data_IF_851316526317
#
_entry.id   IF_851316526317
#
_cell.length_a   1.000
_cell.length_b   1.000
_cell.length_c   1.000
_cell.angle_alpha   90.00
_cell.angle_beta   90.00
_cell.angle_gamma   90.00
#
_symmetry.space_group_name_H-M   'P 1'
#
loop_
_entity.id
_entity.type
_entity.pdbx_description
1 polymer ?
#
# COMPACT_ATOMS: atom_id res chain seq x y z
N UNK A 1 -3.52 -3.46 -28.69
CA UNK A 1 -3.04 -2.26 -28.41
C UNK A 1 -1.74 -2.06 -27.82
N UNK A 2 -1.49 -0.82 -27.91
CA UNK A 2 0.22 -0.83 -27.13
C UNK A 2 -0.04 -0.67 -25.88
N UNK A 3 0.59 -1.25 -25.15
CA UNK A 3 1.04 -1.50 -23.69
C UNK A 3 0.95 -0.29 -22.75
N UNK A 4 0.29 0.13 -22.02
CA UNK A 4 0.56 1.57 -21.11
C UNK A 4 1.61 1.29 -19.66
N UNK A 5 2.42 1.89 -19.40
CA UNK A 5 3.04 0.61 -17.98
C UNK A 5 3.34 2.43 -17.45
N UNK A 6 2.84 1.74 -15.87
CA UNK A 6 2.38 3.31 -14.90
C UNK A 6 4.09 2.71 -14.42
N UNK A 7 4.75 3.77 -13.61
CA UNK A 7 5.85 3.94 -12.70
C UNK A 7 5.81 4.22 -11.54
N UNK A 8 5.69 3.46 -10.62
CA UNK A 8 5.47 3.90 -8.87
C UNK A 8 7.09 3.67 -8.18
N UNK A 9 6.92 4.27 -7.41
CA UNK A 9 8.46 4.16 -6.64
C UNK A 9 8.44 5.60 -5.61
N UNK A 10 9.47 5.78 -4.51
CA UNK A 10 9.87 6.91 -4.07
C UNK A 10 10.56 8.27 -4.93
N UNK A 11 10.72 7.54 -6.05
CA UNK A 11 11.73 8.70 -6.91
C UNK A 11 11.22 9.91 -6.82
N UNK A 12 10.35 10.67 -6.75
CA UNK A 12 9.33 11.70 -6.41
C UNK A 12 9.60 12.40 -5.45
N UNK A 13 10.04 11.65 -4.33
CA UNK A 13 10.78 12.31 -3.29
C UNK A 13 12.16 12.68 -3.18
N UNK A 14 13.11 12.16 -4.14
CA UNK A 14 14.32 12.42 -3.84
C UNK A 14 14.63 13.19 -4.67
N UNK A 15 16.04 14.25 -4.60
CA UNK A 15 16.23 15.27 -4.98
C UNK A 15 16.72 15.54 -6.67
N UNK A 16 16.83 14.31 -7.01
CA UNK A 16 17.24 13.89 -8.35
C UNK A 16 16.04 13.19 -8.95
N UNK A 17 15.37 13.21 -8.22
CA UNK A 17 14.07 12.16 -8.58
C UNK A 17 13.30 11.93 -9.97
N UNK A 18 12.80 13.48 -10.13
CA UNK A 18 12.56 13.56 -12.04
C UNK A 18 13.59 13.34 -12.97
N UNK A 19 14.59 13.73 -12.58
CA UNK A 19 16.02 13.12 -13.52
C UNK A 19 15.92 11.27 -13.51
N UNK A 20 15.22 11.07 -12.57
CA UNK A 20 15.41 9.15 -12.77
C UNK A 20 14.53 8.94 -13.42
N UNK A 21 12.57 9.54 -12.97
CA UNK A 21 11.97 9.18 -13.54
C UNK A 21 11.71 9.36 -15.32
N UNK A 22 12.25 10.54 -15.97
CA UNK A 22 12.34 10.85 -16.93
C UNK A 22 13.20 9.74 -17.98
N UNK A 23 14.56 9.49 -17.00
CA UNK A 23 15.53 8.54 -17.53
C UNK A 23 14.79 7.02 -17.64
N UNK A 24 13.82 6.27 -16.90
CA UNK A 24 12.88 5.28 -16.79
C UNK A 24 11.74 5.28 -17.32
N UNK A 25 11.24 6.51 -18.00
CA UNK A 25 10.31 7.10 -19.00
C UNK A 25 11.23 6.46 -20.44
N UNK A 26 12.51 7.06 -20.42
CA UNK A 26 12.77 6.85 -22.13
C UNK A 26 13.25 5.85 -22.66
N UNK A 27 13.83 4.90 -21.32
CA UNK A 27 13.75 3.68 -21.40
C UNK A 27 13.06 2.72 -21.97
N UNK A 28 11.75 3.01 -21.43
CA UNK A 28 10.55 2.37 -21.85
C UNK A 28 9.68 2.39 -22.75
N UNK A 29 10.06 4.26 -23.10
CA UNK A 29 9.42 4.07 -24.29
C UNK A 29 10.64 4.00 -25.56
N UNK A 30 12.05 3.54 -25.45
CA UNK A 30 12.58 3.09 -26.27
C UNK A 30 12.48 1.36 -26.89
N UNK A 31 11.90 0.85 -25.84
CA UNK A 31 11.06 -0.40 -25.91
C UNK A 31 10.05 -0.67 -26.40
N UNK A 32 9.50 0.88 -26.46
CA UNK A 32 8.24 0.97 -27.69
C UNK A 32 6.59 0.63 -26.87
N UNK A 33 6.76 0.85 -25.33
CA UNK A 33 5.64 1.60 -24.34
C UNK A 33 5.47 2.74 -24.10
N UNK A 34 3.94 3.44 -24.13
CA UNK A 34 3.63 4.06 -23.28
C UNK A 34 3.76 4.00 -21.98
N UNK A 35 4.26 5.43 -21.31
CA UNK A 35 4.36 5.41 -20.20
C UNK A 35 3.63 6.67 -19.29
N UNK A 36 3.30 6.28 -17.61
CA UNK A 36 2.62 7.41 -17.06
C UNK A 36 3.29 6.99 -16.23
N UNK A 37 3.54 8.90 -15.23
CA UNK A 37 4.24 8.71 -13.99
C UNK A 37 2.99 9.59 -13.48
N UNK A 38 3.36 9.60 -12.07
CA UNK A 38 2.62 10.23 -11.04
C UNK A 38 2.22 11.68 -11.40
N UNK A 39 3.57 12.19 -11.86
CA UNK A 39 4.18 14.25 -12.33
C UNK A 39 3.15 14.16 -13.80
N UNK A 40 2.63 13.46 -14.56
CA UNK A 40 2.80 13.52 -16.05
C UNK A 40 2.42 14.93 -16.35
N UNK A 41 1.16 15.09 -15.93
CA UNK A 41 0.31 15.86 -16.24
C UNK A 41 0.45 17.61 -15.59
N UNK A 42 0.52 18.83 -16.38
CA UNK A 42 0.88 19.39 -15.65
C UNK A 42 -0.42 20.15 -14.93
N UNK A 43 -0.18 20.02 -14.02
CA UNK A 43 -1.10 20.04 -12.78
C UNK A 43 -1.37 21.62 -12.20
N UNK A 44 -2.37 22.34 -12.27
CA UNK A 44 -2.05 23.68 -11.10
C UNK A 44 -2.20 23.20 -10.13
N UNK A 45 -0.96 23.31 -9.42
CA UNK A 45 -0.39 22.86 -7.99
C UNK A 45 -0.22 24.52 -6.81
N UNK A 46 -0.52 25.68 -7.59
CA UNK A 46 -0.17 26.78 -7.27
C UNK A 46 -1.58 27.52 -6.29
N UNK A 47 -2.82 26.48 -5.85
CA UNK A 47 -3.42 26.87 -4.86
C UNK A 47 -3.51 26.90 -3.35
N UNK A 48 -3.95 28.16 -2.68
CA UNK A 48 -3.71 28.31 -1.06
C UNK A 48 -3.98 27.46 -0.36
N UNK A 49 -4.70 26.15 -0.62
CA UNK A 49 -5.15 25.46 -0.02
C UNK A 49 -4.63 24.11 -0.58
N UNK A 50 -3.18 23.61 0.09
CA UNK A 50 -2.43 22.42 -0.23
C UNK A 50 -3.06 20.99 -0.41
N UNK A 51 -4.24 21.24 0.56
CA UNK A 51 -5.04 19.36 0.09
C UNK A 51 -5.62 19.47 -1.24
N UNK A 52 -5.99 20.69 -1.50
CA UNK A 52 -6.65 20.39 -3.11
C UNK A 52 -5.52 20.60 -4.10
N UNK A 53 -4.53 20.95 -3.98
CA UNK A 53 -3.10 20.24 -4.39
C UNK A 53 -2.87 18.88 -4.45
N UNK A 54 -2.68 18.36 -3.24
CA UNK A 54 -2.90 16.31 -3.37
C UNK A 54 -3.61 16.40 -3.55
N UNK A 55 -5.08 16.13 -4.02
CA UNK A 55 -5.92 16.10 -4.36
C UNK A 55 -6.06 15.71 -6.21
N UNK A 56 -5.35 16.97 -6.61
CA UNK A 56 -5.41 16.88 -7.80
C UNK A 56 -4.08 16.02 -8.32
N UNK A 57 -2.83 16.07 -7.30
CA UNK A 57 -2.08 15.15 -7.59
C UNK A 57 -2.92 13.57 -7.52
N UNK A 58 -3.40 13.17 -6.40
CA UNK A 58 -4.23 11.85 -6.37
C UNK A 58 -5.10 11.74 -7.70
N UNK A 59 -5.67 12.26 -8.13
CA UNK A 59 -6.18 11.85 -9.00
C UNK A 59 -6.04 12.03 -10.11
N UNK A 60 -4.47 12.26 -10.44
CA UNK A 60 -3.58 12.02 -12.06
C UNK A 60 -3.13 11.12 -11.60
N UNK A 61 -2.93 10.34 -10.61
CA UNK A 61 -2.10 9.01 -10.40
C UNK A 61 -3.55 8.09 -10.49
N UNK A 62 -4.88 7.93 -10.33
CA UNK A 62 -5.64 7.40 -10.15
C UNK A 62 -6.16 7.32 -11.44
N UNK A 63 -6.33 8.16 -12.79
CA UNK A 63 -6.58 8.29 -14.40
C UNK A 63 -5.64 7.85 -14.62
N UNK A 64 -4.31 8.13 -14.26
CA UNK A 64 -2.91 7.60 -15.17
C UNK A 64 -3.00 5.68 -14.91
N UNK A 65 -3.61 5.50 -13.47
CA UNK A 65 -3.71 3.94 -13.51
C UNK A 65 -4.71 3.42 -14.02
N UNK A 66 -5.69 3.93 -14.65
CA UNK A 66 -6.79 3.13 -15.13
C UNK A 66 -6.26 3.63 -17.08
N UNK A 67 -5.46 3.95 -17.21
CA UNK A 67 -5.19 3.73 -18.40
C UNK A 67 -3.70 3.02 -18.96
N UNK A 68 -3.07 2.53 -17.15
CA UNK A 68 -2.36 1.36 -17.67
C UNK A 68 -2.17 -0.05 -18.01
N UNK A 69 -1.38 -0.75 -18.31
CA UNK A 69 -1.77 -2.04 -18.32
C UNK A 69 -0.91 -3.30 -17.54
N UNK A 70 0.27 -2.37 -17.30
CA UNK A 70 1.30 -3.06 -15.86
C UNK A 70 1.70 -1.88 -15.26
N UNK A 71 1.78 -2.16 -14.18
CA UNK A 71 2.68 -1.57 -13.03
C UNK A 71 4.27 -2.25 -13.03
N UNK A 72 5.03 -0.85 -12.84
CA UNK A 72 6.52 -1.33 -12.48
C UNK A 72 6.93 -0.67 -11.26
N UNK A 73 6.98 -1.10 -10.20
CA UNK A 73 7.41 -0.56 -9.13
C UNK A 73 8.83 -0.49 -7.63
N UNK A 74 9.40 0.68 -7.64
CA UNK A 74 10.47 0.44 -6.96
C UNK A 74 9.95 0.11 -5.37
N UNK A 75 10.41 -1.35 -4.80
CA UNK A 75 10.27 -1.74 -3.47
C UNK A 75 11.22 -1.82 -2.73
N UNK A 76 12.37 -0.76 -2.84
CA UNK A 76 13.04 -0.37 -2.14
C UNK A 76 13.21 0.02 -0.53
N UNK A 77 13.98 -0.18 0.55
CA UNK A 77 13.49 0.34 1.62
C UNK A 77 13.10 1.75 1.78
N UNK A 78 11.78 2.25 2.11
CA UNK A 78 11.73 4.15 2.53
C UNK A 78 11.58 4.37 3.85
N UNK A 79 11.74 5.42 4.61
CA UNK A 79 11.80 5.46 5.93
C UNK A 79 11.57 4.90 6.61
N UNK A 80 11.99 3.22 6.43
CA UNK A 80 12.03 2.22 7.44
C UNK A 80 12.25 0.89 6.34
N UNK A 81 12.20 -0.42 7.72
CA UNK A 81 11.98 -1.79 6.52
C UNK A 81 10.39 -2.19 5.03
N UNK A 82 9.77 -0.72 5.35
CA UNK A 82 8.61 -1.00 4.37
C UNK A 82 8.75 -0.39 3.21
N UNK A 83 8.60 -0.97 1.83
CA UNK A 83 8.35 0.41 0.47
C UNK A 83 7.75 1.48 1.16
N UNK A 84 7.70 2.44 0.03
CA UNK A 84 6.84 3.75 -0.13
C UNK A 84 5.32 3.16 0.10
N UNK A 85 4.84 3.93 1.25
CA UNK A 85 3.44 3.24 1.40
C UNK A 85 2.47 3.67 0.57
N UNK A 86 2.64 5.15 -0.76
CA UNK A 86 2.27 5.58 -1.62
C UNK A 86 2.03 4.38 -2.89
N UNK A 87 3.30 4.43 -3.43
CA UNK A 87 3.41 3.34 -4.06
C UNK A 87 3.14 2.24 -3.90
N UNK A 88 2.69 1.10 -2.82
CA UNK A 88 2.13 0.19 -2.47
C UNK A 88 0.51 0.27 -2.42
N UNK A 89 0.04 1.65 -2.06
CA UNK A 89 -0.99 1.68 -2.38
C UNK A 89 -1.58 1.48 -3.95
N UNK A 90 -0.58 1.88 -4.88
CA UNK A 90 -1.06 1.95 -5.73
C UNK A 90 -0.82 0.33 -7.03
N UNK A 91 -0.21 -0.52 -6.37
CA UNK A 91 -0.19 -1.58 -6.49
C UNK A 91 -1.06 -2.00 -5.81
N UNK A 92 -1.80 -1.82 -4.77
CA UNK A 92 -3.29 -1.89 -4.48
C UNK A 92 -4.16 -1.78 -5.75
N UNK A 93 -4.11 -0.52 -5.92
CA UNK A 93 -5.24 -0.55 -7.14
C UNK A 93 -4.72 -1.24 -8.48
N UNK A 94 -3.67 -1.28 -8.69
CA UNK A 94 -3.21 -2.24 -9.96
C UNK A 94 -3.91 -3.88 -10.00
N UNK A 95 -3.56 -4.29 -8.58
CA UNK A 95 -4.02 -5.90 -8.48
C UNK A 95 -5.69 -5.85 -8.40
N UNK A 96 -6.08 -4.76 -8.01
CA UNK A 96 -7.73 -4.64 -8.11
C UNK A 96 -7.92 -4.94 -9.44
N UNK A 97 -7.66 -3.97 -9.79
CA UNK A 97 -7.83 -3.86 -11.62
C UNK A 97 -7.53 -4.56 -12.42
N UNK A 98 -7.03 -5.88 -11.85
CA UNK A 98 -6.48 -7.36 -12.56
C UNK A 98 -5.36 -6.71 -13.24
N UNK A 99 -4.86 -5.73 -13.43
CA UNK A 99 -3.31 -4.91 -14.27
C UNK A 99 -2.20 -6.14 -13.84
N UNK A 100 -0.95 -6.35 -14.60
CA UNK A 100 0.04 -6.78 -13.97
C UNK A 100 0.72 -6.39 -13.22
N UNK A 101 1.29 -6.99 -12.04
CA UNK A 101 2.29 -6.30 -11.39
C UNK A 101 3.75 -6.61 -10.74
N UNK A 102 4.32 -5.82 -11.09
CA UNK A 102 6.01 -5.58 -11.42
C UNK A 102 6.96 -4.98 -10.32
N UNK A 103 7.49 -5.42 -9.86
CA UNK A 103 8.63 -4.85 -8.75
C UNK A 103 9.87 -4.80 -8.86
N UNK A 104 10.88 -4.27 -8.26
CA UNK A 104 12.53 -4.75 -8.38
C UNK A 104 13.00 -4.29 -6.73
N UNK A 105 14.14 -4.34 -6.77
CA UNK A 105 14.56 -4.24 -5.36
C UNK A 105 15.96 -4.82 -5.43
N UNK A 106 17.00 -3.86 -4.99
CA UNK A 106 18.34 -4.55 -4.76
C UNK A 106 18.71 -5.60 -3.73
N UNK A 107 17.61 -5.56 -3.08
CA UNK A 107 17.96 -6.96 -2.11
C UNK A 107 16.52 -7.78 -1.62
N UNK A 108 16.60 -8.39 -2.67
CA UNK A 108 15.47 -9.77 -2.74
C UNK A 108 15.42 -10.72 -1.40
N UNK A 109 16.30 -10.35 -0.91
CA UNK A 109 16.99 -11.63 0.66
C UNK A 109 15.45 -11.74 1.54
N UNK A 110 15.02 -12.65 2.55
CA UNK A 110 14.23 -12.19 3.28
C UNK A 110 14.71 -11.53 4.43
N UNK A 111 13.25 -10.48 4.99
CA UNK A 111 13.21 -9.85 5.99
C UNK A 111 14.34 -9.65 6.89
N UNK A 112 14.28 -11.36 7.35
CA UNK A 112 15.06 -11.68 8.77
C UNK A 112 17.07 -11.89 8.55
N UNK A 113 17.37 -11.62 6.95
CA UNK A 113 18.77 -11.49 6.58
C UNK A 113 18.69 -10.15 6.20
N UNK A 114 17.86 -9.01 6.05
CA UNK A 114 18.24 -8.39 5.46
C UNK A 114 17.75 -6.60 6.65
N UNK A 115 16.75 -7.01 7.18
CA UNK A 115 16.55 -5.99 8.28
C UNK A 115 17.59 -5.87 9.32
N UNK A 116 18.70 -5.00 9.56
CA UNK A 116 19.59 -5.18 10.00
C UNK A 116 18.90 -4.13 11.79
N UNK A 117 19.67 -5.31 12.73
CA UNK A 117 19.15 -5.14 13.68
C UNK A 117 17.93 -5.80 14.73
N UNK A 118 17.28 -6.10 13.70
CA UNK A 118 16.39 -7.28 13.92
C UNK A 118 17.00 -8.64 15.06
N UNK A 119 15.85 -9.34 15.24
CA UNK A 119 16.19 -10.55 16.27
C UNK A 119 15.57 -11.54 15.77
N UNK A 120 16.01 -12.71 15.28
CA UNK A 120 14.78 -14.09 15.51
C UNK A 120 14.76 -14.97 15.94
N UNK A 121 13.20 -14.61 17.18
CA UNK A 121 13.18 -15.97 17.94
C UNK A 121 12.17 -16.76 17.62
N UNK A 122 12.04 -17.99 17.99
CA UNK A 122 11.15 -19.08 17.43
C UNK A 122 10.50 -18.98 16.15
N UNK A 123 11.13 -18.22 15.47
CA UNK A 123 10.45 -18.30 13.46
C UNK A 123 9.90 -16.93 13.67
N UNK A 124 9.91 -15.69 14.64
CA UNK A 124 9.13 -14.39 14.86
C UNK A 124 10.09 -13.96 14.39
N UNK A 125 10.14 -12.46 13.73
CA UNK A 125 11.19 -11.62 13.54
C UNK A 125 10.92 -10.67 14.63
N UNK A 126 11.89 -9.99 15.33
CA UNK A 126 11.83 -8.42 15.99
C UNK A 126 12.34 -7.27 15.82
N UNK A 127 11.79 -6.40 16.07
CA UNK A 127 12.72 -4.85 15.84
C UNK A 127 13.66 -4.96 16.49
N UNK A 128 14.40 -3.59 16.65
CA UNK A 128 15.12 -2.94 18.40
C UNK A 128 14.08 -2.84 19.11
N UNK A 129 12.87 -2.27 18.85
CA UNK A 129 12.00 -1.95 19.78
C UNK A 129 11.03 -2.75 20.63
N UNK A 130 11.22 -4.73 20.19
CA UNK A 130 10.76 -5.69 19.91
C UNK A 130 9.66 -5.53 19.61
N UNK A 131 9.17 -4.84 18.69
CA UNK A 131 8.30 -5.13 17.69
C UNK A 131 7.87 -6.58 16.83
N UNK A 132 6.97 -7.31 16.45
CA UNK A 132 6.63 -8.11 15.68
C UNK A 132 6.64 -7.84 14.31
N UNK A 133 7.85 -8.20 13.21
CA UNK A 133 7.49 -8.49 11.82
C UNK A 133 7.06 -9.91 11.59
N UNK A 134 5.67 -9.59 11.16
CA UNK A 134 5.08 -11.02 10.66
C UNK A 134 5.67 -11.60 9.57
N UNK A 135 6.50 -11.23 8.91
CA UNK A 135 6.72 -12.15 7.95
C UNK A 135 8.07 -12.17 7.28
N UNK A 136 8.57 -12.94 8.32
CA UNK A 136 10.54 -13.09 8.84
C UNK A 136 10.92 -13.95 7.43
N UNK A 137 10.37 -14.87 6.38
CA UNK A 137 10.50 -15.75 5.44
C UNK A 137 10.79 -14.93 4.22
N UNK A 138 9.90 -13.78 4.16
CA UNK A 138 9.31 -13.25 2.94
C UNK A 138 10.56 -12.51 2.83
N UNK A 139 10.52 -11.77 1.78
CA UNK A 139 11.27 -10.38 0.78
C UNK A 139 10.39 -9.03 1.28
N UNK A 140 9.16 -9.14 1.50
CA UNK A 140 8.13 -8.16 1.55
C UNK A 140 7.03 -8.94 2.53
N UNK A 141 5.94 -7.97 2.43
CA UNK A 141 4.66 -8.27 3.16
C UNK A 141 3.75 -8.94 2.39
N UNK A 142 3.40 -10.32 2.69
CA UNK A 142 2.15 -11.41 2.11
C UNK A 142 1.76 -10.41 0.44
N UNK A 143 1.28 -9.43 1.28
CA UNK A 143 -0.09 -9.29 -0.28
C UNK A 143 0.91 -8.68 -1.25
N UNK A 144 2.02 -8.21 -0.96
CA UNK A 144 3.12 -7.52 -2.00
C UNK A 144 3.66 -8.79 -2.42
N UNK A 145 4.34 -9.85 -2.09
CA UNK A 145 4.94 -10.76 -2.54
C UNK A 145 3.98 -11.79 -3.34
N UNK A 146 2.72 -12.14 -2.92
CA UNK A 146 1.23 -12.65 -3.53
C UNK A 146 1.19 -11.83 -4.86
N UNK A 147 0.99 -10.35 -4.94
CA UNK A 147 0.95 -9.75 -6.34
C UNK A 147 1.96 -9.63 -7.27
N UNK A 148 2.90 -9.41 -6.70
CA UNK A 148 4.21 -8.44 -7.55
C UNK A 148 5.06 -9.93 -7.90
N UNK A 149 5.20 -10.07 -9.02
CA UNK A 149 6.69 -10.08 -9.61
C UNK A 149 7.68 -9.31 -9.49
N UNK A 150 8.91 -10.19 -8.81
CA UNK A 150 9.79 -9.16 -8.21
C UNK A 150 10.81 -9.80 -8.44
N UNK A 151 11.78 -8.79 -9.40
CA UNK A 151 13.49 -9.32 -9.59
C UNK A 151 14.10 -8.53 -8.63
N UNK A 152 15.32 -8.73 -8.47
CA UNK A 152 16.76 -8.24 -8.05
C UNK A 152 17.38 -7.49 -8.76
N UNK A 153 17.24 -6.26 -8.54
CA UNK A 153 18.12 -5.23 -9.79
C UNK A 153 17.48 -4.53 -9.58
N UNK A 154 17.21 -3.38 -11.13
CA UNK A 154 16.86 -1.98 -10.75
C UNK A 154 15.54 -2.01 -12.00
N UNK A 155 15.26 -0.91 -12.22
CA UNK A 155 14.36 -0.62 -13.44
C UNK A 155 14.19 -1.53 -14.42
N UNK A 156 15.48 -1.24 -14.88
CA UNK A 156 16.11 -1.73 -16.09
C UNK A 156 15.77 -3.63 -16.57
N UNK A 157 16.20 -4.02 -14.98
CA UNK A 157 15.80 -5.30 -14.74
C UNK A 157 14.60 -6.05 -14.73
N UNK A 158 13.33 -5.35 -13.93
CA UNK A 158 12.25 -5.20 -14.06
C UNK A 158 11.70 -5.19 -15.19
N UNK A 159 12.23 -3.97 -16.14
CA UNK A 159 11.46 -3.69 -17.69
C UNK A 159 12.03 -4.80 -18.35
N UNK A 160 13.00 -5.56 -18.35
CA UNK A 160 13.63 -7.00 -18.70
C UNK A 160 12.87 -8.30 -18.72
N UNK A 161 12.47 -8.11 -17.50
CA UNK A 161 11.49 -9.42 -17.38
C UNK A 161 10.06 -9.28 -17.32
N UNK A 162 9.34 -7.80 -17.16
CA UNK A 162 8.17 -7.84 -17.84
C UNK A 162 8.01 -8.14 -19.34
N UNK A 163 8.98 -7.73 -20.33
CA UNK A 163 9.07 -8.01 -21.68
C UNK A 163 9.29 -9.25 -21.75
N UNK A 164 9.82 -10.01 -20.67
CA UNK A 164 9.79 -11.15 -21.82
C UNK A 164 8.58 -12.23 -21.51
N UNK A 165 7.91 -11.80 -19.94
CA UNK A 165 6.12 -11.95 -19.67
C UNK A 165 5.18 -11.70 -20.53
N UNK A 166 5.41 -10.47 -21.14
CA UNK A 166 4.56 -10.14 -22.05
C UNK A 166 5.00 -10.51 -23.36
N UNK A 167 5.67 -11.40 -23.95
CA UNK A 167 6.36 -12.15 -25.28
C UNK A 167 5.41 -13.85 -24.93
N UNK A 168 6.35 -13.84 -23.77
CA UNK A 168 5.14 -15.39 -22.90
C UNK A 168 3.84 -15.70 -23.03
N UNK A 169 2.96 -14.49 -23.03
CA UNK A 169 1.72 -14.16 -22.66
C UNK A 169 0.97 -14.46 -24.10
N UNK A 170 1.55 -13.35 -25.17
CA UNK A 170 1.43 -13.07 -26.01
C UNK A 170 1.71 -14.69 -26.98
N UNK A 171 2.56 -15.53 -26.54
CA UNK A 171 2.34 -17.06 -27.33
C UNK A 171 1.50 -18.07 -26.55
N UNK A 172 1.01 -18.13 -25.58
CA UNK A 172 0.49 -19.43 -24.80
C UNK A 172 -0.81 -18.65 -24.27
N UNK A 173 -1.27 -17.15 -24.34
CA UNK A 173 -2.39 -16.47 -23.60
C UNK A 173 -2.33 -16.36 -22.68
N UNK A 174 -3.11 -14.78 -21.96
CA UNK A 174 -3.21 -14.38 -20.62
C UNK A 174 -3.26 -15.65 -19.07
N UNK A 175 -2.49 -15.53 -18.26
CA UNK A 175 -3.12 -15.74 -17.13
C UNK A 175 -4.10 -15.32 -16.76
N UNK A 176 -5.46 -16.03 -16.52
CA UNK A 176 -6.74 -15.20 -16.28
C UNK A 176 -6.90 -14.70 -15.16
N UNK A 177 -7.03 -13.01 -15.16
CA UNK A 177 -6.84 -11.93 -14.24
C UNK A 177 -7.84 -12.80 -13.15
N UNK A 178 -7.60 -12.34 -11.80
CA UNK A 178 -8.73 -13.48 -10.40
C UNK A 178 -9.74 -11.96 -10.87
N UNK A 179 -11.02 -13.07 -11.41
CA UNK A 179 -12.38 -12.65 -11.78
C UNK A 179 -12.67 -11.80 -10.47
N UNK A 180 -13.50 -10.78 -10.71
CA UNK A 180 -14.14 -10.03 -9.74
C UNK A 180 -15.09 -10.59 -8.65
N UNK A 181 -15.00 -11.01 -7.46
CA UNK A 181 -16.05 -11.84 -6.85
C UNK A 181 -17.33 -10.99 -7.30
N UNK A 182 -18.43 -12.00 -7.26
CA UNK A 182 -19.59 -11.86 -7.09
C UNK A 182 -20.32 -10.73 -5.89
N UNK A 183 -20.59 -9.77 -6.00
CA UNK A 183 -21.34 -8.91 -5.05
C UNK A 183 -22.52 -9.91 -4.06
N UNK A 184 -21.49 -10.18 -3.40
CA UNK A 184 -22.69 -10.74 -1.96
C UNK A 184 -23.71 -9.76 -1.33
N UNK A 185 -25.08 -10.22 -1.28
CA UNK A 185 -26.15 -9.50 -0.44
C UNK A 185 -25.62 -9.59 0.65
N UNK A 186 -25.36 -8.84 1.94
CA UNK A 186 -25.25 -9.01 3.57
C UNK A 186 -26.44 -8.20 4.30
N UNK A 187 -26.55 -9.05 4.95
CA UNK A 187 -27.98 -8.52 6.12
C UNK A 187 -27.70 -7.92 6.88
N UNK A 188 -26.22 -7.15 7.08
CA UNK A 188 -25.83 -6.08 8.02
C UNK A 188 -24.57 -5.91 7.15
N UNK A 189 -24.41 -4.47 7.29
CA UNK A 189 -22.91 -4.06 6.69
C UNK A 189 -21.53 -4.61 7.40
N UNK A 190 -21.28 -4.39 7.06
CA UNK A 190 -19.69 -4.89 6.89
C UNK A 190 -18.49 -3.98 7.26
N UNK A 191 -17.97 -4.07 8.60
CA UNK A 191 -16.65 -3.40 8.50
C UNK A 191 -15.72 -4.15 8.59
N UNK A 192 -14.45 -3.98 7.72
CA UNK A 192 -13.32 -4.35 7.96
C UNK A 192 -12.25 -3.46 9.01
N UNK A 193 -11.92 -4.16 9.73
CA UNK A 193 -11.01 -3.12 10.67
C UNK A 193 -8.85 -3.79 9.76
N UNK A 194 -9.00 -3.41 8.86
CA UNK A 194 -7.60 -3.38 8.41
C UNK A 194 -6.46 -3.01 9.00
N UNK A 195 -5.05 -3.91 9.47
CA UNK A 195 -4.18 -3.74 10.24
C UNK A 195 -3.23 -4.43 10.69
N UNK A 196 -2.20 -4.48 11.00
CA UNK A 196 -1.12 -5.41 11.41
C UNK A 196 -1.65 -6.93 12.35
N UNK A 197 -1.26 -7.73 11.81
CA UNK A 197 -1.57 -9.22 11.57
C UNK A 197 -1.43 -9.15 12.99
N UNK A 198 -1.52 -8.60 14.41
CA UNK A 198 -1.39 -8.68 15.90
C UNK A 198 -1.77 -8.41 16.55
N UNK A 199 -2.61 -7.26 15.94
CA UNK A 199 -3.69 -5.98 16.98
C UNK A 199 -5.11 -6.71 17.43
N UNK A 200 -5.33 -8.01 17.73
CA UNK A 200 -6.62 -8.47 18.23
C UNK A 200 -5.73 -8.60 19.96
N UNK A 201 -4.60 -8.07 19.73
CA UNK A 201 -3.57 -8.51 21.09
C UNK A 201 -4.36 -6.99 21.62
N UNK A 202 -4.13 -5.63 21.06
CA UNK A 202 -4.30 -4.29 21.75
C UNK A 202 -5.72 -4.28 22.45
N UNK A 203 -6.07 -3.80 23.08
CA UNK A 203 -7.03 -3.59 24.37
C UNK A 203 -8.24 -2.46 23.00
N UNK A 204 -7.46 -1.49 22.30
CA UNK A 204 -8.54 -0.45 21.41
C UNK A 204 -9.12 -1.22 20.24
N UNK A 205 -8.74 -2.18 19.85
CA UNK A 205 -8.61 -2.60 18.72
C UNK A 205 -9.59 -3.88 19.07
N UNK A 206 -9.80 -4.35 20.00
CA UNK A 206 -10.69 -5.22 20.78
C UNK A 206 -11.94 -4.42 21.18
N UNK A 207 -12.17 -3.18 21.48
CA UNK A 207 -13.29 -2.48 21.83
C UNK A 207 -13.43 -1.58 20.38
N UNK A 208 -12.86 -1.28 19.47
CA UNK A 208 -13.18 -0.82 18.34
C UNK A 208 -14.14 -2.16 17.55
N UNK A 209 -13.69 -3.09 17.60
CA UNK A 209 -14.47 -4.41 17.13
C UNK A 209 -15.72 -4.25 17.94
N UNK A 210 -15.59 -4.35 19.13
CA UNK A 210 -16.99 -4.66 19.54
C UNK A 210 -18.23 -3.18 19.70
N UNK A 211 -16.97 -2.92 19.96
CA UNK A 211 -17.92 -1.08 19.30
C UNK A 211 -18.80 -1.29 17.95
N UNK A 212 -17.98 -1.63 16.98
CA UNK A 212 -18.90 -1.93 15.60
C UNK A 212 -19.68 -2.66 15.85
N UNK A 213 -19.84 -4.20 16.42
CA UNK A 213 -20.68 -5.05 16.47
C UNK A 213 -22.21 -4.60 17.42
N UNK A 214 -21.84 -3.48 18.54
CA UNK A 214 -22.51 -3.12 18.85
C UNK A 214 -23.88 -2.04 18.45
N UNK A 215 -22.66 -1.45 17.15
CA UNK A 215 -23.20 -0.39 16.00
C UNK A 215 -24.00 -1.08 15.37
N UNK A 216 -24.10 -2.89 14.82
CA UNK A 216 -25.06 -3.20 13.54
C UNK A 216 -23.74 -3.74 13.23
N UNK A 217 -22.57 -3.58 12.82
CA UNK A 217 -21.76 -3.93 11.85
C UNK A 217 -21.66 -5.60 12.11
N UNK A 218 -21.22 -6.77 10.68
CA UNK A 218 -20.58 -7.30 11.18
C UNK A 218 -19.17 -7.16 10.64
N UNK A 219 -18.22 -7.84 11.82
CA UNK A 219 -16.89 -7.19 11.79
C UNK A 219 -16.06 -8.19 11.17
N UNK A 220 -14.99 -7.78 10.54
CA UNK A 220 -14.02 -8.55 9.62
C UNK A 220 -12.46 -8.21 10.39
N UNK A 221 -11.83 -9.00 10.82
CA UNK A 221 -10.27 -8.92 11.10
C UNK A 221 -9.49 -9.55 10.53
N UNK A 222 -8.06 -8.73 10.44
CA UNK A 222 -6.81 -9.52 9.74
C UNK A 222 -6.89 -10.94 10.26
N UNK A 223 -7.32 -11.40 11.40
CA UNK A 223 -7.51 -12.65 11.86
C UNK A 223 -8.67 -13.77 11.57
N UNK A 224 -9.70 -12.95 11.23
CA UNK A 224 -10.62 -13.73 10.68
C UNK A 224 -9.80 -15.08 9.24
N UNK A 225 -10.06 -16.16 9.26
CA UNK A 225 -9.91 -16.81 8.93
C UNK A 225 -7.91 -16.69 8.25
N UNK A 226 -7.36 -16.70 9.19
CA UNK A 226 -6.22 -16.80 9.69
C UNK A 226 -5.74 -17.78 9.31
N UNK A 227 -4.80 -18.24 8.58
CA UNK A 227 -3.72 -19.60 8.75
C UNK A 227 -2.29 -18.97 8.78
N UNK A 228 -1.78 -19.70 10.06
CA UNK A 228 -0.66 -19.50 9.84
C UNK A 228 0.57 -19.81 8.93
N UNK A 229 1.84 -19.22 9.06
CA UNK A 229 2.56 -19.85 8.15
C UNK A 229 3.32 -21.21 9.06
N UNK A 230 3.18 -22.33 7.99
CA UNK A 230 3.80 -23.79 8.30
C UNK A 230 5.11 -23.80 8.55
N UNK A 231 5.85 -24.68 8.42
CA UNK A 231 7.44 -24.41 9.01
C UNK A 231 8.13 -25.34 7.75
N UNK A 232 7.25 -26.01 7.09
CA UNK A 232 7.44 -26.99 6.13
C UNK A 232 6.83 -26.14 4.46
N UNK A 233 6.14 -25.30 4.96
CA UNK A 233 5.62 -25.00 3.53
C UNK A 233 6.72 -23.51 2.80
N UNK A 234 6.11 -23.57 1.15
CA UNK A 234 6.40 -22.21 0.30
C UNK A 234 6.02 -21.08 0.89
N UNK A 235 6.77 -20.05 1.85
CA UNK A 235 6.91 -18.58 2.15
C UNK A 235 5.80 -18.15 1.05
N UNK A 236 6.19 -18.82 -0.27
CA UNK A 236 5.96 -17.79 -1.33
C UNK A 236 4.23 -18.03 -1.56
N UNK A 237 3.65 -19.73 -1.25
CA UNK A 237 2.70 -19.80 -1.61
C UNK A 237 1.67 -19.82 -0.34
N UNK A 238 2.26 -19.24 0.96
CA UNK A 238 1.63 -18.10 1.65
C UNK A 238 1.11 -17.22 1.66
N UNK A 239 2.11 -16.93 1.16
CA UNK A 239 2.11 -15.07 0.93
C UNK A 239 1.08 -15.38 -0.04
N UNK A 240 0.47 -16.04 -1.09
CA UNK A 240 0.19 -15.80 -2.14
C UNK A 240 -1.32 -15.70 -1.55
N UNK A 241 -1.55 -16.93 -0.53
CA UNK A 241 -2.92 -17.42 0.07
C UNK A 241 -3.36 -16.27 0.88
N UNK A 242 -2.65 -15.67 1.75
CA UNK A 242 -3.14 -14.37 2.91
C UNK A 242 -3.55 -13.47 1.53
N UNK A 243 -2.65 -13.00 0.51
CA UNK A 243 -3.12 -12.27 -0.22
C UNK A 243 -4.93 -12.33 -0.53
N UNK A 244 -5.29 -13.83 -1.27
CA UNK A 244 -6.04 -14.12 -2.05
C UNK A 244 -7.84 -14.21 -0.80
N UNK A 245 -7.20 -14.04 0.62
CA UNK A 245 -7.73 -14.11 1.79
C UNK A 245 -8.35 -12.40 2.11
N UNK A 246 -6.81 -12.19 1.66
CA UNK A 246 -7.39 -10.16 2.15
C UNK A 246 -7.87 -9.43 1.36
N UNK A 247 -7.90 -9.81 -0.11
CA UNK A 247 -8.54 -9.34 -1.17
C UNK A 247 -10.18 -9.48 -0.89
N UNK A 248 -10.54 -11.02 -0.03
CA UNK A 248 -12.11 -11.56 -0.37
C UNK A 248 -11.97 -10.27 1.19
N UNK A 249 -11.79 -10.56 2.17
CA UNK A 249 -12.03 -9.13 2.86
C UNK A 249 -12.44 -7.86 2.46
N UNK A 250 -11.37 -7.27 2.17
CA UNK A 250 -12.00 -5.95 1.69
C UNK A 250 -12.60 -5.89 0.43
N UNK A 251 -13.09 -7.41 -0.61
CA UNK A 251 -13.70 -7.27 -1.51
C UNK A 251 -15.39 -7.62 -1.10
N UNK A 252 -15.45 -8.33 0.40
CA UNK A 252 -16.58 -8.33 1.56
C UNK A 252 -16.97 -7.17 2.31
N UNK A 253 -15.99 -6.38 2.06
CA UNK A 253 -16.66 -5.19 3.55
C UNK A 253 -17.39 -4.28 2.81
N UNK A 254 -18.42 -3.39 3.28
CA UNK A 254 -18.88 -1.98 2.61
C UNK A 254 -17.80 -1.14 3.13
N UNK A 255 -17.10 -1.32 4.21
CA UNK A 255 -16.44 -0.23 5.00
C UNK A 255 -15.22 -0.55 5.43
N UNK A 256 -14.06 -0.05 5.10
CA UNK A 256 -12.55 -0.39 5.83
C UNK A 256 -12.35 0.87 6.35
N UNK A 257 -12.14 0.20 7.81
CA UNK A 257 -10.99 1.32 8.57
C UNK A 257 -9.59 0.70 8.90
N UNK A 258 -8.94 1.51 8.32
CA UNK A 258 -7.68 1.16 8.43
C UNK A 258 -6.37 1.93 9.49
N UNK A 259 -5.42 0.57 9.89
CA UNK A 259 -4.44 1.55 10.71
C UNK A 259 -3.80 2.04 10.06
N UNK A 260 -3.57 3.34 9.74
CA UNK A 260 -2.73 4.19 9.51
C UNK A 260 -1.29 4.21 10.07
N UNK A 261 -0.57 3.83 11.53
CA UNK A 261 0.04 4.00 12.09
C UNK A 261 1.08 3.70 11.37
N UNK A 262 2.56 4.61 12.23
CA UNK A 262 3.93 4.48 11.67
C UNK A 262 4.23 2.88 11.87
N UNK A 263 4.88 1.59 11.02
CA UNK A 263 5.11 0.76 11.16
C UNK A 263 6.37 0.47 10.93
N UNK A 264 6.98 0.46 11.81
CA UNK A 264 8.56 -0.17 12.19
C UNK A 264 9.44 1.09 11.49
N UNK A 265 8.78 2.22 11.00
CA UNK A 265 9.23 3.21 10.60
C UNK A 265 8.59 4.73 10.42
N UNK A 266 8.36 5.29 9.44
CA UNK A 266 7.37 6.29 9.39
C UNK A 266 6.33 5.92 8.46
N UNK A 267 6.06 4.93 7.77
CA UNK A 267 5.45 4.19 6.63
C UNK A 267 4.52 3.33 7.53
N UNK A 268 3.33 3.42 6.70
CA UNK A 268 1.88 2.14 7.62
C UNK A 268 2.38 0.89 7.01
N UNK A 269 1.99 -0.02 7.29
CA UNK A 269 2.27 -1.58 7.65
C UNK A 269 2.00 -1.66 5.52
N UNK A 270 2.91 -2.48 4.91
CA UNK A 270 2.93 -2.99 3.75
C UNK A 270 1.52 -3.58 3.12
N UNK A 271 1.47 -4.50 4.06
CA UNK A 271 -0.61 -5.15 3.66
C UNK A 271 -1.69 -4.44 3.97
N UNK A 272 -1.95 -3.42 5.01
CA UNK A 272 -2.79 -2.37 5.19
C UNK A 272 -2.79 -1.41 4.05
N UNK A 273 -1.36 -0.87 3.43
CA UNK A 273 -1.74 0.08 2.35
C UNK A 273 -1.82 -0.44 1.07
N UNK A 274 -1.64 -1.76 0.80
CA UNK A 274 -2.33 -2.63 -0.28
C UNK A 274 -3.58 -3.03 -0.35
N UNK A 275 -3.87 -2.92 0.87
CA UNK A 275 -5.79 -3.51 1.47
C UNK A 275 -6.45 -2.04 0.56
N UNK A 276 -5.95 -0.65 1.24
CA UNK A 276 -6.14 0.74 0.98
C UNK A 276 -6.56 0.37 -0.55
N UNK A 277 -5.23 0.38 -1.41
CA UNK A 277 -5.75 0.66 -2.69
C UNK A 277 -6.78 0.01 -3.17
N UNK A 278 -6.59 -1.73 -3.28
CA UNK A 278 -7.48 -2.49 -3.32
C UNK A 278 -9.13 -1.62 -3.24
N UNK A 279 -9.38 -1.36 -1.57
CA UNK A 279 -10.41 -0.98 -1.05
C UNK A 279 -10.96 0.10 -2.02
N UNK A 280 -10.27 1.14 -2.53
CA UNK A 280 -10.36 2.60 -3.18
C UNK A 280 -10.75 2.10 -4.87
N UNK A 281 -10.01 0.90 -4.97
CA UNK A 281 -10.37 0.92 -6.44
C UNK A 281 -11.60 -0.13 -7.01
N UNK A 282 -12.25 -0.51 -5.91
CA UNK A 282 -13.73 -1.10 -5.64
C UNK A 282 -14.21 -0.51 -4.97
N UNK A 283 -14.27 0.91 -4.98
CA UNK A 283 -15.09 1.66 -4.32
C UNK A 283 -15.52 1.56 -2.96
N UNK A 284 -15.08 0.97 -2.32
CA UNK A 284 -15.43 0.87 -0.73
C UNK A 284 -15.39 2.24 0.29
N UNK A 285 -15.98 2.41 1.13
CA UNK A 285 -15.96 3.31 2.01
C UNK A 285 -15.05 3.13 3.02
N UNK A 286 -14.22 4.23 3.19
CA UNK A 286 -12.80 3.96 3.70
C UNK A 286 -12.06 5.36 4.51
N UNK A 287 -11.59 4.81 5.56
CA UNK A 287 -11.45 5.59 7.03
C UNK A 287 -9.73 5.04 7.28
N UNK A 288 -9.45 5.77 7.57
CA UNK A 288 -7.88 5.81 8.00
C UNK A 288 -8.01 5.93 9.40
N UNK A 289 -7.47 5.51 10.24
CA UNK A 289 -7.05 5.66 11.78
C UNK A 289 -5.04 5.85 11.90
N UNK A 290 -5.02 6.45 13.09
CA UNK A 290 -3.69 6.69 13.39
C UNK A 290 -3.53 7.71 14.84
N UNK A 291 -1.92 7.45 15.51
CA UNK A 291 -2.41 7.82 17.05
C UNK A 291 -2.22 8.81 17.08
N UNK A 292 -1.57 9.97 15.66
CA UNK A 292 -0.91 11.32 15.68
C UNK A 292 -1.13 11.63 14.39
N UNK A 293 -2.17 12.30 14.07
CA UNK A 293 -2.99 12.73 12.58
C UNK A 293 -2.22 14.35 12.61
N UNK A 294 -1.68 14.66 13.33
CA UNK A 294 -0.70 16.37 12.94
C UNK A 294 0.28 16.20 11.43
N UNK A 295 -0.14 16.89 10.94
CA UNK A 295 0.81 17.27 9.23
C UNK A 295 1.92 16.37 9.38
N UNK A 296 2.57 15.71 8.10
CA UNK A 296 3.29 15.36 8.01
C UNK A 296 4.30 15.44 8.49
N UNK A 297 4.59 16.94 8.01
CA UNK A 297 6.24 17.42 7.95
C UNK A 297 6.39 17.83 9.34
N UNK A 298 5.20 17.72 10.75
CA UNK A 298 5.31 18.18 11.91
C UNK A 298 5.86 16.66 12.82
N UNK A 299 5.62 15.59 11.97
CA UNK A 299 5.56 14.31 12.49
C UNK A 299 7.11 13.79 12.15
N UNK A 300 7.23 13.57 10.77
CA UNK A 300 8.25 12.96 10.53
C UNK A 300 9.77 13.97 10.37
N UNK A 301 10.77 13.40 11.23
CA UNK A 301 11.92 14.35 11.36
C UNK A 301 12.82 14.80 10.00
N UNK A 302 12.57 16.18 10.30
CA UNK A 302 13.50 16.88 8.76
C UNK A 302 13.98 17.76 9.13
N UNK A 303 14.75 18.22 7.86
CA UNK A 303 15.85 19.73 8.15
C UNK A 303 15.35 20.41 7.90
N UNK A 304 13.77 20.84 7.83
CA UNK A 304 13.32 22.20 7.99
C UNK A 304 13.23 23.16 6.26
N UNK A 305 13.01 24.01 6.28
CA UNK A 305 13.10 24.57 4.80
C UNK A 305 13.91 25.25 4.27
N UNK A 306 15.57 25.64 4.89
CA UNK A 306 16.61 25.46 4.33
C UNK A 306 17.10 24.32 3.27
N UNK A 307 16.63 23.08 3.93
CA UNK A 307 17.24 21.59 3.40
C UNK A 307 15.69 21.06 2.84
N UNK A 308 15.15 21.56 2.01
CA UNK A 308 14.08 21.42 1.06
C UNK A 308 12.85 20.58 2.06
N UNK A 309 12.69 20.64 3.72
CA UNK A 309 11.98 19.74 3.96
C UNK A 309 12.62 18.04 4.13
N UNK A 310 14.14 18.07 3.88
CA UNK A 310 14.13 16.57 3.88
C UNK A 310 14.48 15.49 4.68
N UNK A 311 14.00 14.57 4.82
CA UNK A 311 14.22 13.73 6.09
C UNK A 311 15.51 13.25 6.54
N UNK A 312 16.05 12.19 7.10
CA UNK A 312 17.52 11.69 7.38
C UNK A 312 18.01 10.83 6.29
N UNK A 313 16.79 10.41 5.03
CA UNK A 313 16.89 9.36 4.00
C UNK A 313 17.40 10.41 2.97
N UNK A 314 17.44 11.88 3.15
CA UNK A 314 17.50 12.61 2.23
C UNK A 314 16.34 12.66 1.34
N UNK A 315 15.04 12.41 1.74
CA UNK A 315 13.92 12.29 0.71
C UNK A 315 12.78 13.27 1.26
N UNK A 316 12.55 14.35 0.20
CA UNK A 316 11.15 15.24 0.67
C UNK A 316 10.18 14.94 1.41
N UNK A 317 10.11 15.39 2.70
CA UNK A 317 8.54 15.36 4.20
C UNK A 317 7.31 16.24 2.88
N UNK A 318 6.32 15.29 2.48
CA UNK A 318 5.47 16.25 1.60
C UNK A 318 4.77 17.09 2.97
N UNK A 319 4.27 18.39 1.88
CA UNK A 319 3.41 19.34 2.46
C UNK A 319 2.06 19.83 1.79
N UNK A 320 1.05 19.02 2.30
CA UNK A 320 -0.31 19.34 1.69
C UNK A 320 -1.35 19.31 3.71
N UNK A 321 -0.75 19.86 4.46
CA UNK A 321 -1.17 19.34 5.90
C UNK A 321 -1.58 18.53 5.97
N UNK A 322 -1.38 17.10 5.41
CA UNK A 322 -1.80 15.79 5.86
C UNK A 322 -1.08 15.17 6.56
N UNK A 323 -1.73 13.64 7.01
CA UNK A 323 -0.88 13.43 8.02
C UNK A 323 0.15 12.33 7.51
N UNK A 324 -0.58 11.90 6.52
CA UNK A 324 0.49 10.92 5.56
C UNK A 324 0.75 11.18 3.92
N UNK A 325 1.20 10.24 3.61
CA UNK A 325 1.12 10.04 1.88
C UNK A 325 -0.11 10.76 1.17
N UNK A 326 -0.43 11.90 0.25
CA UNK A 326 -1.25 11.93 -0.48
C UNK A 326 -2.41 10.61 -0.60
N UNK A 327 -2.06 9.92 -1.41
CA UNK A 327 -2.93 8.35 -1.81
C UNK A 327 -3.90 8.17 -0.74
N UNK A 328 -2.97 7.77 0.69
CA UNK A 328 -4.42 7.69 1.82
C UNK A 328 -5.18 8.71 2.29
N UNK A 329 -4.53 10.29 2.51
CA UNK A 329 -5.22 11.05 2.87
C UNK A 329 -6.06 12.19 2.08
N UNK A 330 -6.07 11.72 0.84
CA UNK A 330 -6.67 12.01 -0.27
C UNK A 330 -8.21 11.16 -0.89
N UNK A 331 -8.00 9.94 -0.59
CA UNK A 331 -8.76 9.00 -0.33
C UNK A 331 -10.04 8.63 0.63
N UNK A 332 -9.16 9.28 2.04
CA UNK A 332 -10.17 8.63 2.83
C UNK A 332 -9.70 10.05 4.09
N UNK A 333 -10.71 10.09 5.07
CA UNK A 333 -10.80 11.18 6.33
C UNK A 333 -9.60 10.02 6.86
N UNK A 334 -8.57 10.61 7.66
CA UNK A 334 -7.68 10.22 8.57
C UNK A 334 -8.19 10.82 10.09
N UNK A 335 -8.42 9.93 11.12
CA UNK A 335 -8.31 10.27 12.80
C UNK A 335 -7.53 9.99 13.38
N UNK A 336 -7.43 10.98 14.55
CA UNK A 336 -6.70 10.28 15.97
C UNK A 336 -7.71 9.93 17.24
N UNK A 337 -8.82 10.27 17.01
CA UNK A 337 -9.70 10.10 17.72
C UNK A 337 -9.67 8.03 18.57
N UNK A 338 -10.13 8.07 19.93
CA UNK A 338 -9.76 6.85 19.81
C UNK A 338 -10.55 5.95 19.02
N UNK A 339 -9.69 4.59 18.56
CA UNK A 339 -10.47 3.71 17.76
C UNK A 339 -12.04 3.51 17.52
N UNK A 340 -12.65 3.71 19.03
CA UNK A 340 -14.25 2.93 19.32
C UNK A 340 -14.43 3.59 19.17
N UNK A 341 -14.33 5.18 19.14
CA UNK A 341 -14.99 6.36 19.11
C UNK A 341 -15.32 6.81 17.64
N UNK A 342 -14.04 6.54 16.69
CA UNK A 342 -14.14 6.86 15.41
C UNK A 342 -15.44 5.77 14.72
N UNK A 343 -15.76 4.08 15.03
CA UNK A 343 -16.07 3.08 15.01
C UNK A 343 -17.62 3.86 15.02
N UNK A 344 -18.15 4.09 16.46
CA UNK A 344 -19.64 4.62 16.82
C UNK A 344 -19.95 6.10 15.41
N UNK A 345 -18.81 6.96 15.37
CA UNK A 345 -18.60 8.10 14.23
C UNK A 345 -19.30 7.36 12.62
N UNK A 346 -18.45 6.15 12.68
CA UNK A 346 -19.10 5.89 10.94
C UNK A 346 -20.27 5.17 11.08
N UNK A 347 -20.55 4.49 12.44
CA UNK A 347 -22.01 3.95 12.61
C UNK A 347 -22.97 5.16 12.44
N UNK A 348 -22.67 6.49 12.94
CA UNK A 348 -23.67 7.35 12.95
C UNK A 348 -24.04 7.50 11.63
N UNK A 349 -22.52 8.17 10.71
CA UNK A 349 -22.41 8.28 9.54
C UNK A 349 -23.38 7.93 8.39
N UNK A 350 -23.50 6.45 8.49
CA UNK A 350 -24.27 5.26 8.15
C UNK A 350 -25.75 5.32 8.31
N UNK A 351 -26.32 5.79 9.23
CA UNK A 351 -27.75 5.98 9.74
C UNK A 351 -27.49 4.35 10.23
N UNK A 352 -26.43 3.46 10.98
CA UNK A 352 -27.03 2.68 11.60
C UNK A 352 -27.71 2.73 13.11
N UNK A 353 -27.13 3.52 13.65
CA UNK A 353 -27.46 3.85 15.34
C UNK A 353 -27.57 5.33 14.97
#
# INVERSE_FOLDING_TARGET
MKQALYIAGPECFYRNGTAQLEAMRREAEACGYDVTLPNDTPLDLGHEDLRRNADAIFRNCADSMDRSTAILCDLAFYRGPEPDGGSIYELGMAYARGISCYGYTRDKRAMCWKYQGSTLRDGQLFDRKNRPLPYASLPFSPNVVGAVKIVEGGFSDCLALFRVDEEETRKHGSAVPVPPPEEEVHEKPILYLAGPQRWDASPDYREAADAGRACGFEVITPLDDWEPYAADEDPYRWAYRTLLRNARHVRRCDVLLADLRDFHGWEPESDTAFECGMAFQWGKRMYGWMPDARPMRQRVPNLGPEQEWRDACGCNVENFDYPLNLMFSSSMPISDEPLALLVRRIARELHLV
#
